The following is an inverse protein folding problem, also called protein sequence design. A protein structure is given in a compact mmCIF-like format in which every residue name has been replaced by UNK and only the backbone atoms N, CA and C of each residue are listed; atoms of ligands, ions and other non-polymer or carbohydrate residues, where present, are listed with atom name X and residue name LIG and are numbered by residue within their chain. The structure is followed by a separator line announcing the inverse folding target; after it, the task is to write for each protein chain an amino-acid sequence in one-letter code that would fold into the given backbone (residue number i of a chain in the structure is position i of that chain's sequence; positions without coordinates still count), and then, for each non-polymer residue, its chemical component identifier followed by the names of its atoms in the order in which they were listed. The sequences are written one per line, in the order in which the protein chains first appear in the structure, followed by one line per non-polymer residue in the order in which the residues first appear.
data_IF_568527995649
#
_entry.id   IF_568527995649
#
_cell.length_a   1.000
_cell.length_b   1.000
_cell.length_c   1.000
_cell.angle_alpha   90.00
_cell.angle_beta   90.00
_cell.angle_gamma   90.00
#
_symmetry.space_group_name_H-M   'P 1'
#
loop_
_entity.id
_entity.type
_entity.pdbx_description
1 polymer ?
#
# COMPACT_ATOMS: atom_id res chain seq x y z
N UNK A 1 4.02 -30.53 -27.37
CA UNK A 1 4.69 -30.76 -25.85
C UNK A 1 6.01 -30.03 -26.00
N UNK A 2 6.71 -30.38 -27.16
CA UNK A 2 8.09 -29.61 -27.26
C UNK A 2 8.28 -28.00 -27.51
N UNK A 3 7.17 -27.65 -28.72
CA UNK A 3 6.80 -26.16 -28.23
C UNK A 3 6.79 -25.10 -26.99
N UNK A 4 5.86 -26.21 -26.10
CA UNK A 4 5.73 -25.57 -24.94
C UNK A 4 6.18 -25.53 -23.78
N UNK A 5 6.72 -26.75 -23.59
CA UNK A 5 8.55 -26.47 -22.93
C UNK A 5 9.58 -25.32 -23.58
N UNK A 6 9.22 -24.75 -25.01
CA UNK A 6 10.26 -23.85 -25.17
C UNK A 6 10.01 -22.69 -24.95
N UNK A 7 8.20 -22.18 -24.95
CA UNK A 7 7.40 -21.23 -24.95
C UNK A 7 7.93 -21.31 -22.34
N UNK A 8 7.86 -22.09 -22.09
CA UNK A 8 7.74 -22.21 -20.82
C UNK A 8 8.93 -21.47 -20.37
N UNK A 9 10.38 -21.98 -20.76
CA UNK A 9 12.11 -21.53 -21.00
C UNK A 9 11.76 -20.26 -20.67
N UNK A 10 11.66 -19.91 -21.99
CA UNK A 10 11.60 -18.63 -22.84
C UNK A 10 10.96 -17.74 -21.52
N UNK A 11 9.83 -17.89 -21.33
CA UNK A 11 9.41 -17.27 -19.88
C UNK A 11 9.55 -17.17 -19.12
N UNK A 12 9.90 -18.17 -18.05
CA UNK A 12 11.67 -18.35 -17.22
C UNK A 12 12.58 -17.56 -17.26
N UNK A 13 12.97 -17.31 -18.65
CA UNK A 13 14.35 -16.60 -18.73
C UNK A 13 13.90 -15.07 -18.83
N UNK A 14 12.94 -14.77 -19.18
CA UNK A 14 12.25 -13.45 -18.88
C UNK A 14 11.95 -12.94 -17.32
N UNK A 15 10.91 -13.68 -16.97
CA UNK A 15 10.63 -13.31 -15.60
C UNK A 15 12.64 -13.63 -14.91
N UNK A 16 13.07 -14.76 -14.51
CA UNK A 16 14.66 -14.25 -13.61
C UNK A 16 15.60 -12.80 -14.43
N UNK A 17 15.01 -12.36 -15.40
CA UNK A 17 16.03 -10.99 -16.24
C UNK A 17 15.35 -10.07 -14.97
N UNK A 18 13.72 -9.86 -15.47
CA UNK A 18 13.47 -8.70 -14.38
C UNK A 18 13.17 -8.64 -13.07
N UNK A 19 13.58 -10.19 -12.12
CA UNK A 19 14.01 -10.06 -10.73
C UNK A 19 15.86 -9.51 -10.79
N UNK A 20 16.44 -10.45 -11.64
CA UNK A 20 18.02 -9.67 -11.29
C UNK A 20 17.93 -8.26 -11.90
N UNK A 21 16.83 -7.34 -13.14
CA UNK A 21 16.99 -6.17 -13.13
C UNK A 21 16.12 -4.96 -11.53
N UNK A 22 15.22 -5.99 -11.21
CA UNK A 22 15.03 -5.34 -9.62
C UNK A 22 16.32 -5.21 -8.86
N UNK A 23 16.54 -6.35 -8.41
CA UNK A 23 17.74 -6.53 -7.94
C UNK A 23 18.85 -5.83 -7.52
N UNK A 24 19.36 -5.47 -8.90
CA UNK A 24 19.92 -4.62 -9.47
C UNK A 24 19.44 -3.02 -9.03
N UNK A 25 18.76 -2.72 -9.62
CA UNK A 25 18.05 -1.31 -8.51
C UNK A 25 17.85 -1.43 -7.12
N UNK A 26 17.67 -2.40 -6.48
CA UNK A 26 17.70 -2.71 -4.89
C UNK A 26 19.21 -2.25 -4.38
N UNK A 27 20.02 -3.00 -5.33
CA UNK A 27 21.53 -2.89 -5.20
C UNK A 27 22.36 -1.83 -5.24
N UNK A 28 21.61 -0.84 -5.91
CA UNK A 28 22.41 0.56 -6.71
C UNK A 28 21.46 1.68 -5.28
N UNK A 29 20.76 1.28 -4.40
CA UNK A 29 20.24 2.13 -3.96
C UNK A 29 20.84 2.33 -2.61
N UNK A 30 20.94 3.68 -2.23
CA UNK A 30 21.46 4.44 -1.13
C UNK A 30 20.83 5.31 -0.55
N UNK A 31 20.87 5.45 0.78
CA UNK A 31 20.35 6.16 1.88
C UNK A 31 21.17 7.11 2.60
N UNK A 32 20.75 8.74 2.05
CA UNK A 32 21.43 9.51 2.47
C UNK A 32 20.64 10.61 3.65
N UNK A 33 21.50 10.29 4.60
CA UNK A 33 20.71 11.94 5.71
C UNK A 33 21.76 12.57 6.24
N UNK A 34 21.53 13.82 7.04
CA UNK A 34 22.11 14.41 7.74
C UNK A 34 21.60 14.43 8.71
N UNK A 35 22.30 14.84 10.08
CA UNK A 35 22.17 15.07 11.42
C UNK A 35 22.79 16.58 11.58
N UNK A 36 21.73 17.63 11.90
CA UNK A 36 22.52 18.87 12.00
C UNK A 36 22.09 18.69 13.84
N UNK A 37 23.25 18.17 14.32
CA UNK A 37 23.86 19.12 15.55
C UNK A 37 24.53 19.97 15.88
N UNK A 38 24.19 21.13 16.39
CA UNK A 38 24.83 22.84 16.11
C UNK A 38 25.28 23.18 15.10
N UNK A 39 26.31 23.60 14.65
CA UNK A 39 27.32 24.02 13.51
C UNK A 39 27.69 22.80 12.41
N UNK A 40 27.64 21.98 12.65
CA UNK A 40 28.30 20.38 12.54
C UNK A 40 26.87 19.54 11.55
N UNK A 41 27.39 19.38 10.42
CA UNK A 41 26.33 18.86 9.74
C UNK A 41 27.25 17.28 9.30
N UNK A 42 26.94 16.10 9.77
CA UNK A 42 27.46 14.70 9.76
C UNK A 42 26.05 14.52 8.54
N UNK A 43 26.95 13.92 7.75
CA UNK A 43 26.36 13.10 6.53
C UNK A 43 26.87 11.85 6.39
N UNK A 44 25.51 11.42 6.29
CA UNK A 44 25.67 9.37 5.87
C UNK A 44 25.49 9.18 4.84
N UNK A 45 25.89 8.25 4.08
CA UNK A 45 25.36 7.34 2.93
C UNK A 45 25.74 5.85 3.05
N UNK A 46 24.15 5.47 3.17
CA UNK A 46 24.38 3.74 3.61
C UNK A 46 23.51 3.12 2.38
N UNK A 47 24.30 2.29 2.29
CA UNK A 47 24.08 0.97 0.88
C UNK A 47 22.58 0.23 1.17
N UNK A 48 21.88 0.11 0.66
CA UNK A 48 20.29 -0.93 0.64
C UNK A 48 21.13 -2.39 1.07
N UNK A 49 21.11 -2.65 0.45
CA UNK A 49 22.08 -4.13 0.41
C UNK A 49 23.45 -3.81 0.27
N UNK A 50 24.28 -5.14 0.90
CA UNK A 50 25.46 -5.30 1.13
C UNK A 50 25.54 -6.37 -0.18
N UNK A 51 25.26 -7.52 0.22
CA UNK A 51 25.19 -8.62 -1.09
C UNK A 51 23.58 -8.53 -1.56
N UNK A 52 23.64 -9.51 -2.50
CA UNK A 52 22.42 -9.82 -3.51
C UNK A 52 22.96 -10.74 -4.17
N UNK A 53 21.75 -12.03 -4.73
CA UNK A 53 22.54 -13.57 -5.55
C UNK A 53 21.39 -14.36 -5.43
N UNK A 54 21.19 -14.95 -6.94
CA UNK A 54 20.16 -15.97 -6.91
C UNK A 54 20.66 -17.31 -7.03
N UNK A 55 20.82 -18.44 -6.34
CA UNK A 55 21.14 -19.60 -6.03
C UNK A 55 20.28 -20.47 -6.14
N UNK A 56 19.85 -21.66 -6.97
CA UNK A 56 18.93 -22.84 -7.53
C UNK A 56 17.54 -22.31 -7.61
N UNK A 57 17.26 -21.16 -7.90
CA UNK A 57 15.83 -20.31 -7.81
C UNK A 57 15.42 -19.40 -6.70
N UNK A 58 16.14 -19.36 -5.56
CA UNK A 58 16.17 -19.13 -4.57
C UNK A 58 16.97 -17.58 -4.36
N UNK A 59 16.17 -16.73 -3.79
CA UNK A 59 16.48 -14.95 -3.57
C UNK A 59 17.41 -14.88 -2.62
N UNK A 60 18.60 -14.48 -2.36
CA UNK A 60 19.58 -14.08 -1.65
C UNK A 60 19.77 -12.72 -1.70
N UNK A 61 19.25 -11.63 -0.04
CA UNK A 61 20.12 -10.24 -0.12
C UNK A 61 20.50 -9.98 1.19
N UNK A 62 21.42 -9.52 1.25
CA UNK A 62 22.29 -8.90 2.66
C UNK A 62 22.04 -7.59 2.79
N UNK A 63 21.39 -7.39 3.80
CA UNK A 63 21.25 -5.55 4.01
C UNK A 63 22.25 -5.13 4.69
N UNK A 64 23.10 -4.17 4.50
CA UNK A 64 24.45 -3.31 4.83
C UNK A 64 23.95 -3.79 6.66
N UNK A 65 24.91 -3.38 7.13
CA UNK A 65 25.31 -3.35 8.66
C UNK A 65 24.18 -2.52 9.54
N UNK A 66 24.52 -1.44 8.79
CA UNK A 66 23.44 -0.36 9.50
C UNK A 66 22.61 -0.57 9.31
N UNK A 67 21.71 -0.58 7.79
CA UNK A 67 20.20 -0.97 7.77
C UNK A 67 19.45 -2.47 8.73
N UNK A 68 20.91 -3.31 8.41
CA UNK A 68 20.25 -4.26 9.82
C UNK A 68 20.14 -3.92 10.79
N UNK A 69 20.78 -3.59 11.60
CA UNK A 69 20.96 -2.94 12.75
C UNK A 69 19.59 -2.08 13.26
N UNK A 70 19.12 -0.80 12.39
CA UNK A 70 18.19 -0.09 12.10
C UNK A 70 16.99 -1.01 12.48
N UNK A 71 16.64 -2.08 11.10
CA UNK A 71 15.64 -2.91 11.15
C UNK A 71 15.23 -3.67 12.44
N UNK A 72 16.65 -4.04 13.09
CA UNK A 72 16.16 -4.66 14.53
C UNK A 72 15.79 -3.90 15.62
N UNK A 73 16.60 -2.60 15.54
CA UNK A 73 16.11 -2.23 16.66
C UNK A 73 14.88 -0.96 16.81
N UNK A 74 14.35 -1.11 15.17
CA UNK A 74 13.21 -0.02 15.10
C UNK A 74 11.82 -0.55 14.90
N UNK A 75 10.87 0.02 15.24
CA UNK A 75 9.54 -0.72 15.00
C UNK A 75 9.25 -1.09 14.05
N UNK A 76 9.09 -2.28 13.54
CA UNK A 76 9.27 -2.44 12.66
C UNK A 76 7.31 -3.07 11.99
N UNK A 77 6.82 -2.95 10.96
CA UNK A 77 5.47 -2.94 10.79
C UNK A 77 5.07 -4.82 10.25
N UNK A 78 4.27 -5.39 10.63
CA UNK A 78 3.79 -6.60 10.01
C UNK A 78 2.79 -6.37 8.35
N UNK A 79 3.57 -6.64 7.73
CA UNK A 79 2.70 -6.98 6.43
C UNK A 79 1.97 -7.87 6.52
N UNK A 80 0.74 -7.43 6.08
CA UNK A 80 -0.15 -8.59 5.41
C UNK A 80 0.24 -8.99 4.08
N UNK A 81 0.38 -10.21 4.77
CA UNK A 81 0.56 -11.31 3.33
C UNK A 81 -0.55 -11.08 2.74
N UNK A 82 -1.74 -11.05 3.18
CA UNK A 82 -3.18 -11.04 1.85
C UNK A 82 -2.81 -9.92 1.04
N UNK A 83 -2.13 -8.94 1.25
CA UNK A 83 -1.45 -7.80 0.06
C UNK A 83 -0.89 -8.29 -1.22
N UNK A 84 0.01 -9.35 -1.51
CA UNK A 84 0.30 -10.33 -2.24
C UNK A 84 -0.71 -11.22 -3.15
N UNK A 85 -1.87 -11.01 -2.45
CA UNK A 85 -2.75 -11.75 -3.32
C UNK A 85 -3.80 -10.87 -4.09
N UNK A 86 -3.77 -9.55 -3.52
CA UNK A 86 -4.00 -8.29 -5.01
C UNK A 86 -3.33 -8.61 -6.06
N UNK A 87 -4.55 -8.82 -6.53
CA UNK A 87 -4.15 -8.71 -8.73
C UNK A 87 -3.59 -7.34 -8.85
N UNK A 88 -2.49 -8.01 -9.73
CA UNK A 88 -1.19 -7.15 -10.20
C UNK A 88 -1.89 -5.94 -10.94
N UNK A 89 -3.03 -6.55 -11.55
CA UNK A 89 -3.95 -5.56 -12.35
C UNK A 89 -4.10 -4.41 -11.92
N UNK A 90 -4.68 -4.46 -10.32
CA UNK A 90 -5.19 -3.31 -9.53
C UNK A 90 -4.57 -2.76 -8.53
N UNK A 91 -3.45 -2.18 -9.32
CA UNK A 91 -2.40 -1.70 -8.40
C UNK A 91 -3.10 -0.37 -7.24
N UNK A 92 -4.14 0.12 -7.56
CA UNK A 92 -4.77 1.27 -6.13
C UNK A 92 -5.27 0.34 -5.20
N UNK A 93 -5.93 -1.27 -5.61
CA UNK A 93 -6.00 -1.93 -4.23
C UNK A 93 -4.81 -2.20 -3.39
N UNK A 94 -4.07 -2.43 -3.98
CA UNK A 94 -2.57 -2.52 -3.14
C UNK A 94 -2.55 -1.31 -2.79
N UNK A 95 -2.07 -0.14 -3.22
CA UNK A 95 -1.67 0.98 -2.56
C UNK A 95 -3.09 1.44 -1.02
N UNK A 96 -3.98 0.90 -1.48
CA UNK A 96 -5.49 1.21 -0.56
C UNK A 96 -5.11 0.14 0.82
N UNK A 97 -5.24 -0.99 0.25
CA UNK A 97 -4.25 -1.87 1.33
C UNK A 97 -3.05 -2.11 2.29
N UNK A 98 -2.60 -1.41 1.44
CA UNK A 98 -1.07 -0.83 2.20
C UNK A 98 -1.09 0.25 3.35
N UNK A 99 -1.53 1.07 2.69
CA UNK A 99 -2.16 2.58 3.24
C UNK A 99 -3.55 2.13 4.32
N UNK A 100 -4.15 1.24 4.79
CA UNK A 100 -4.82 0.73 5.80
C UNK A 100 -4.50 -0.05 6.71
N UNK A 101 -3.30 -0.60 6.69
CA UNK A 101 -2.38 -1.65 7.39
C UNK A 101 -1.54 -1.13 8.15
N UNK A 102 -0.83 0.38 7.17
CA UNK A 102 0.01 1.16 7.80
C UNK A 102 -0.46 2.06 8.71
N UNK A 103 -1.77 2.21 8.40
CA UNK A 103 -2.83 3.40 9.34
C UNK A 103 -3.15 2.56 11.03
N UNK A 104 -3.75 1.29 10.33
CA UNK A 104 -3.39 0.46 11.54
C UNK A 104 -2.53 0.29 12.54
N UNK A 105 -1.47 0.28 12.26
CA UNK A 105 -0.48 -0.10 12.97
C UNK A 105 0.26 1.15 13.72
N UNK A 106 0.07 2.56 13.31
CA UNK A 106 0.69 3.97 13.96
C UNK A 106 0.14 3.45 15.39
N UNK A 107 1.14 3.82 16.07
CA UNK A 107 0.70 3.57 17.99
C UNK A 107 0.27 4.82 17.90
N UNK A 108 0.19 5.94 17.69
CA UNK A 108 -0.46 6.86 17.35
C UNK A 108 -2.12 6.99 17.42
N UNK A 109 -2.28 5.98 16.66
CA UNK A 109 -3.84 6.02 15.90
C UNK A 109 -4.58 4.63 16.64
N UNK A 110 -3.79 3.47 17.70
CA UNK A 110 -3.77 2.66 18.14
C UNK A 110 -4.64 3.15 19.57
N UNK A 111 -3.81 4.04 20.42
CA UNK A 111 -3.97 4.99 21.34
C UNK A 111 -5.01 5.72 21.36
N UNK A 112 -4.78 6.19 20.22
CA UNK A 112 -6.18 7.57 20.25
C UNK A 112 -7.65 6.48 19.98
N UNK A 113 -7.48 5.28 19.56
CA UNK A 113 -8.61 4.85 19.00
C UNK A 113 -9.46 4.65 17.76
N UNK A 114 -8.55 5.13 16.64
CA UNK A 114 -8.58 5.59 15.38
C UNK A 114 -8.73 4.73 14.26
N UNK A 115 -7.42 3.42 15.07
CA UNK A 115 -6.74 2.69 13.82
C UNK A 115 -7.54 1.72 12.90
N UNK A 116 -8.86 1.84 13.19
CA UNK A 116 -10.11 1.20 12.30
C UNK A 116 -10.92 2.30 12.01
N UNK A 117 -10.45 3.53 11.56
CA UNK A 117 -11.16 4.60 11.12
C UNK A 117 -10.25 5.61 10.07
N UNK A 118 -10.33 6.09 9.11
CA UNK A 118 -9.55 6.82 7.94
C UNK A 118 -10.44 7.76 7.35
N UNK A 119 -10.22 9.02 6.91
CA UNK A 119 -11.10 9.73 6.55
C UNK A 119 -11.03 8.84 4.70
N UNK A 120 -11.54 9.82 3.95
CA UNK A 120 -11.67 9.49 2.46
C UNK A 120 -10.75 10.11 1.53
N UNK A 121 -10.34 11.52 2.03
CA UNK A 121 -9.02 11.96 1.51
C UNK A 121 -8.35 11.03 1.46
N UNK A 122 -7.42 10.84 2.72
CA UNK A 122 -6.15 10.31 2.66
C UNK A 122 -6.24 8.90 2.02
N UNK A 123 -7.60 8.02 1.63
CA UNK A 123 -7.75 6.97 1.01
C UNK A 123 -7.00 7.76 -0.72
N UNK A 124 -8.09 8.83 -1.10
CA UNK A 124 -7.94 9.50 -2.23
C UNK A 124 -6.54 9.45 -2.62
N UNK A 125 -5.83 10.63 -1.74
CA UNK A 125 -4.29 10.55 -1.85
C UNK A 125 -3.81 9.26 -1.91
N UNK A 126 -3.76 8.06 -1.28
CA UNK A 126 -3.33 6.98 -1.24
C UNK A 126 -3.11 6.22 -2.41
N UNK A 127 -4.58 6.37 -3.38
CA UNK A 127 -4.58 5.87 -4.75
C UNK A 127 -4.01 6.28 -5.90
N UNK A 128 -3.55 7.79 -6.07
CA UNK A 128 -2.67 8.24 -6.65
C UNK A 128 -2.32 8.24 -7.87
N UNK A 129 -3.47 7.65 -8.32
CA UNK A 129 -4.26 7.60 -10.36
C UNK A 129 -5.74 7.73 -10.26
N UNK A 130 -6.82 8.50 -9.19
CA UNK A 130 -7.76 8.84 -9.10
C UNK A 130 -7.70 10.93 -9.59
N UNK A 131 -8.54 11.20 -10.64
CA UNK A 131 -8.05 12.20 -11.10
C UNK A 131 -8.95 13.13 -9.61
N UNK A 132 -8.35 14.45 -9.41
CA UNK A 132 -8.98 15.43 -8.99
C UNK A 132 -10.52 15.84 -9.47
N UNK A 133 -11.42 16.25 -8.18
CA UNK A 133 -12.29 17.02 -8.63
C UNK A 133 -12.61 17.55 -9.39
N UNK A 134 -11.94 18.75 -9.37
CA UNK A 134 -12.11 20.31 -10.52
C UNK A 134 -11.78 19.63 -11.79
N UNK A 135 -10.90 18.20 -11.99
CA UNK A 135 -10.17 18.16 -13.34
C UNK A 135 -11.59 16.79 -13.89
N UNK A 136 -12.14 16.10 -12.97
CA UNK A 136 -13.66 15.38 -13.64
C UNK A 136 -14.46 16.58 -13.75
N UNK A 137 -14.78 17.71 -12.90
CA UNK A 137 -15.81 18.50 -13.57
C UNK A 137 -15.60 19.17 -14.74
N UNK A 138 -14.24 19.74 -15.33
CA UNK A 138 -14.07 20.43 -16.54
C UNK A 138 -13.71 18.96 -17.59
N UNK A 139 -13.86 17.50 -17.65
CA UNK A 139 -13.71 16.83 -18.55
C UNK A 139 -15.07 15.75 -18.45
N UNK A 140 -15.90 15.70 -17.68
CA UNK A 140 -16.70 14.66 -17.46
C UNK A 140 -18.45 14.85 -17.47
N UNK A 141 -18.32 16.57 -17.07
CA UNK A 141 -19.55 17.14 -17.00
C UNK A 141 -20.04 16.40 -15.61
N UNK A 142 -19.58 16.00 -14.28
CA UNK A 142 -20.75 16.31 -13.10
C UNK A 142 -20.18 14.04 -12.82
N UNK A 143 -19.67 13.33 -13.94
CA UNK A 143 -20.31 12.28 -13.07
C UNK A 143 -18.90 11.49 -12.22
N UNK A 144 -19.04 12.44 -11.25
CA UNK A 144 -17.35 11.98 -10.58
C UNK A 144 -17.93 10.75 -9.48
N UNK A 145 -19.19 10.39 -9.59
CA UNK A 145 -19.17 9.51 -8.44
C UNK A 145 -18.61 8.12 -9.27
N UNK A 146 -18.71 7.86 -10.70
CA UNK A 146 -17.92 6.77 -11.89
C UNK A 146 -16.79 7.22 -11.97
N UNK A 147 -16.02 8.22 -11.74
CA UNK A 147 -14.48 8.66 -11.86
C UNK A 147 -14.02 8.64 -10.11
N UNK A 148 -14.60 8.92 -9.19
CA UNK A 148 -13.77 8.93 -8.40
C UNK A 148 -14.02 8.11 -7.12
N UNK A 149 -15.29 7.92 -6.76
CA UNK A 149 -16.29 7.33 -6.15
C UNK A 149 -16.33 5.81 -5.90
N UNK A 150 -16.67 5.30 -7.00
CA UNK A 150 -16.62 4.22 -7.50
C UNK A 150 -15.34 3.19 -8.07
N UNK A 151 -14.34 4.08 -8.32
CA UNK A 151 -12.65 3.12 -8.49
C UNK A 151 -12.16 3.30 -6.84
N UNK A 152 -12.61 4.11 -5.69
CA UNK A 152 -12.00 4.08 -4.34
C UNK A 152 -12.73 2.60 -3.63
N UNK A 153 -14.52 2.77 -3.77
CA UNK A 153 -14.52 0.85 -3.27
C UNK A 153 -14.01 -0.08 -4.06
N UNK A 154 -14.43 0.14 -5.27
CA UNK A 154 -13.50 -1.35 -6.39
C UNK A 154 -12.48 -1.45 -5.57
N UNK A 155 -11.72 -0.23 -5.57
CA UNK A 155 -10.23 -1.11 -4.84
C UNK A 155 -10.40 -1.58 -2.85
N UNK A 156 -11.32 -0.77 -2.40
CA UNK A 156 -11.54 -1.51 -1.24
C UNK A 156 -12.39 -3.00 -1.32
N UNK A 157 -13.13 -2.82 -2.14
CA UNK A 157 -14.12 -4.24 -2.58
C UNK A 157 -12.79 -5.04 -2.39
N UNK A 158 -11.70 -4.91 -3.29
CA UNK A 158 -10.86 -5.92 -3.94
C UNK A 158 -9.95 -6.07 -2.64
N UNK A 159 -9.84 -5.24 -1.82
CA UNK A 159 -8.95 -5.49 -0.38
C UNK A 159 -9.64 -7.02 0.26
N UNK A 160 -10.80 -6.32 0.39
CA UNK A 160 -11.99 -7.45 0.73
C UNK A 160 -12.07 -8.81 0.36
N UNK A 161 -11.85 -9.08 -1.16
CA UNK A 161 -11.42 -10.34 -1.60
C UNK A 161 -10.59 -10.75 -1.24
N UNK A 162 -9.35 -10.04 -1.02
CA UNK A 162 -8.25 -10.32 -1.27
C UNK A 162 -7.29 -10.91 0.40
N UNK A 163 -8.93 -10.84 0.97
CA UNK A 163 -8.86 -11.08 2.35
C UNK A 163 -7.85 -10.05 3.17
N UNK A 164 -7.53 -8.75 2.46
CA UNK A 164 -6.51 -7.87 3.36
C UNK A 164 -7.73 -7.29 4.38
N UNK A 165 -8.91 -7.19 4.08
CA UNK A 165 -9.57 -6.59 5.02
C UNK A 165 -10.88 -7.90 5.17
N UNK A 166 -11.68 -7.82 6.20
CA UNK A 166 -12.62 -8.76 6.98
C UNK A 166 -14.21 -7.97 6.26
N UNK A 167 -13.91 -6.15 5.98
CA UNK A 167 -15.12 -5.62 5.01
C UNK A 167 -14.54 -4.27 6.13
N UNK A 168 -15.98 -3.41 5.34
CA UNK A 168 -15.27 -1.87 5.62
C UNK A 168 -17.07 -1.18 5.04
N UNK A 169 -17.08 0.05 5.63
CA UNK A 169 -18.29 0.79 5.56
C UNK A 169 -18.06 2.48 5.98
N UNK A 170 -18.63 3.22 5.01
CA UNK A 170 -18.36 4.64 5.43
C UNK A 170 -19.14 5.25 6.74
N UNK A 171 -18.34 5.97 7.16
CA UNK A 171 -19.05 6.80 8.34
C UNK A 171 -18.93 8.34 8.21
N UNK A 172 -19.67 8.45 9.46
CA UNK A 172 -19.34 10.08 9.70
C UNK A 172 -18.08 10.33 10.75
N UNK A 173 -18.01 11.57 10.65
CA UNK A 173 -16.66 12.45 11.67
C UNK A 173 -16.25 11.51 13.34
N UNK A 174 -17.93 11.50 13.53
CA UNK A 174 -18.04 11.04 15.20
C UNK A 174 -18.09 9.56 15.11
N UNK A 175 -17.56 8.51 14.20
CA UNK A 175 -17.72 7.57 14.14
C UNK A 175 -19.12 7.21 14.07
N UNK A 176 -20.14 7.82 13.97
CA UNK A 176 -21.67 7.42 13.89
C UNK A 176 -21.73 6.52 12.78
N UNK A 177 -22.12 5.43 12.99
CA UNK A 177 -22.76 4.71 11.60
C UNK A 177 -23.70 5.52 11.13
N UNK A 178 -23.58 5.42 9.62
CA UNK A 178 -24.30 6.28 9.15
C UNK A 178 -25.83 5.31 8.90
N UNK A 179 -26.89 5.84 8.91
CA UNK A 179 -28.51 5.64 8.68
C UNK A 179 -28.29 5.37 7.18
N UNK A 180 -29.11 4.54 6.89
CA UNK A 180 -29.31 3.80 5.75
C UNK A 180 -30.09 4.96 4.89
N UNK A 181 -30.50 6.13 5.36
CA UNK A 181 -31.07 7.63 4.60
C UNK A 181 -29.66 8.37 4.48
N UNK A 182 -28.43 8.27 4.96
CA UNK A 182 -27.45 9.35 4.95
C UNK A 182 -26.36 8.46 3.91
N UNK A 183 -26.92 7.47 3.85
CA UNK A 183 -26.26 6.65 2.44
C UNK A 183 -26.11 7.02 0.83
N UNK A 184 -26.83 7.70 0.72
CA UNK A 184 -27.54 8.61 -0.50
C UNK A 184 -26.10 9.51 -0.31
N UNK A 185 -24.83 9.57 -0.78
CA UNK A 185 -23.79 10.64 -0.64
C UNK A 185 -24.45 11.38 -2.17
N UNK A 186 -25.22 12.21 -2.60
CA UNK A 186 -25.37 12.59 -3.73
C UNK A 186 -24.34 13.77 -4.10
N UNK A 187 -23.80 14.55 -3.07
CA UNK A 187 -22.63 15.33 -3.58
C UNK A 187 -21.48 14.99 -2.70
N UNK A 188 -20.27 15.86 -3.85
CA UNK A 188 -18.91 15.16 -3.80
C UNK A 188 -18.66 16.11 -2.00
N UNK A 189 -18.61 17.08 -1.88
CA UNK A 189 -18.74 17.86 -0.73
C UNK A 189 -18.76 16.97 0.46
N UNK A 190 -19.80 16.24 0.55
CA UNK A 190 -20.54 14.92 1.68
C UNK A 190 -19.66 14.13 1.28
N UNK A 191 -19.40 13.31 0.35
CA UNK A 191 -18.40 11.93 0.05
C UNK A 191 -16.87 12.41 0.52
N UNK A 192 -16.28 13.55 0.47
CA UNK A 192 -15.19 13.79 0.65
C UNK A 192 -14.96 13.86 2.36
N UNK A 193 -15.56 14.69 3.00
CA UNK A 193 -15.88 14.65 4.51
C UNK A 193 -16.40 13.24 5.61
N UNK A 194 -16.85 12.38 4.64
CA UNK A 194 -16.78 10.94 5.05
C UNK A 194 -15.13 10.50 5.71
N UNK A 195 -15.39 9.14 6.06
CA UNK A 195 -14.64 8.14 6.85
C UNK A 195 -14.90 6.87 6.48
N UNK A 196 -13.84 6.46 5.97
CA UNK A 196 -14.43 4.85 5.88
C UNK A 196 -13.55 4.01 7.49
N UNK A 197 -14.48 3.32 8.12
CA UNK A 197 -14.18 2.29 8.89
C UNK A 197 -13.84 0.85 8.02
N UNK A 198 -12.71 0.54 9.06
CA UNK A 198 -12.60 -1.07 8.12
C UNK A 198 -12.12 -1.98 9.27
N UNK A 199 -12.28 -3.33 9.33
CA UNK A 199 -11.41 -4.54 9.53
C UNK A 199 -10.41 -4.72 8.96
N UNK A 200 -9.35 -4.74 9.63
CA UNK A 200 -8.12 -6.00 8.70
C UNK A 200 -8.62 -6.76 9.08
N UNK A 201 -8.46 -7.66 7.89
CA UNK A 201 -8.65 -9.26 7.93
C UNK A 201 -7.44 -10.25 9.00
N UNK A 202 -7.76 -11.64 9.43
CA UNK A 202 -7.08 -11.97 10.30
C UNK A 202 -5.95 -12.58 9.75
N UNK A 203 -4.18 -11.78 10.10
CA UNK A 203 -2.84 -12.22 10.20
C UNK A 203 -3.23 -13.97 10.48
N UNK A 204 -2.57 -14.78 9.59
CA UNK A 204 -2.70 -15.83 10.12
C UNK A 204 -1.70 -15.84 10.99
N UNK A 205 -1.95 -15.86 12.57
CA UNK A 205 -0.56 -16.45 13.81
C UNK A 205 -0.87 -17.96 13.52
N UNK A 206 0.04 -18.16 11.81
CA UNK A 206 0.77 -19.86 12.41
C UNK A 206 1.66 -19.65 13.32
N UNK A 207 1.69 -20.54 14.46
CA UNK A 207 2.55 -20.40 15.57
C UNK A 207 3.93 -21.44 15.81
#
# INVERSE_FOLDING_TARGET
AEKEKRRIKNLMKDVRGKINDQLDVLYSLSLSWSEKKGHVSDYQDVRLLQRKGVKRGMISIQFSDDIARYLLCSYVMQYPEALLSIDERSPRAYRVGYKLAYHSSVRRNIERGTADIISVSALLDACGDIPDFDEVQKTDRGHWENRIKTPLETALDSCVRAGVLDGWEYCGAKKAKLSDSEVDIGDYATFIGLYVRFRMGRMNDED
#
